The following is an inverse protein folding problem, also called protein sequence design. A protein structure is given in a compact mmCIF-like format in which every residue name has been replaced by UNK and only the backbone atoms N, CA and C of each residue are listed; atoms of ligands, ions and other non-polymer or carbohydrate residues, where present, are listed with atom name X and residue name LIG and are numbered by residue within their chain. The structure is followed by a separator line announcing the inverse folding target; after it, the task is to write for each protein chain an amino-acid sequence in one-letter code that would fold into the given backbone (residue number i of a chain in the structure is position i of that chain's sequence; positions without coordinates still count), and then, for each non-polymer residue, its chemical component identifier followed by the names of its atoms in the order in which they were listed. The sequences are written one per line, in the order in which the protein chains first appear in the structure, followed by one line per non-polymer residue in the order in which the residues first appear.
data_IF_500749776033
#
_entry.id   IF_500749776033
#
_cell.length_a   1.000
_cell.length_b   1.000
_cell.length_c   1.000
_cell.angle_alpha   90.00
_cell.angle_beta   90.00
_cell.angle_gamma   90.00
#
_symmetry.space_group_name_H-M   'P 1'
#
loop_
_entity.id
_entity.type
_entity.pdbx_description
1 polymer ?
#
# COMPACT_ATOMS: atom_id res chain seq x y z
N UNK A 1 3.57 4.26 5.89
CA UNK A 1 2.56 3.20 6.31
C UNK A 1 3.67 1.71 5.63
N UNK A 2 3.20 0.31 5.14
CA UNK A 2 3.87 -0.48 4.75
C UNK A 2 4.32 -0.50 3.11
N UNK A 3 5.29 -0.66 2.81
CA UNK A 3 5.58 -0.53 1.36
C UNK A 3 5.37 -1.84 0.97
N UNK A 4 4.57 -2.41 -0.34
CA UNK A 4 4.44 -3.73 -0.91
C UNK A 4 5.07 -3.50 -2.27
N UNK A 5 4.18 -3.17 -3.53
CA UNK A 5 4.67 -3.62 -4.59
C UNK A 5 5.15 -2.35 -5.41
N UNK A 6 6.06 -2.22 -6.02
CA UNK A 6 6.00 -0.75 -7.08
C UNK A 6 6.28 -1.64 -8.54
N UNK A 7 5.86 -0.09 -9.15
CA UNK A 7 5.59 -0.40 -10.96
C UNK A 7 5.88 0.42 -11.44
N UNK A 8 6.76 0.21 -13.01
CA UNK A 8 7.00 1.69 -13.61
C UNK A 8 5.26 1.89 -14.66
N UNK A 9 4.99 3.37 -13.90
CA UNK A 9 4.11 4.02 -14.89
C UNK A 9 4.59 3.90 -16.78
N UNK A 10 3.72 4.66 -16.87
CA UNK A 10 4.04 5.73 -17.89
C UNK A 10 4.95 7.25 -17.89
N UNK A 11 5.51 7.80 -19.30
CA UNK A 11 6.02 9.20 -18.96
C UNK A 11 6.88 9.20 -17.43
N UNK A 12 7.78 7.81 -17.44
CA UNK A 12 9.09 8.03 -16.08
C UNK A 12 8.10 8.01 -14.42
N UNK A 13 6.74 7.77 -14.83
CA UNK A 13 6.43 7.55 -13.08
C UNK A 13 6.48 6.04 -12.72
N UNK A 14 6.61 6.21 -11.35
CA UNK A 14 6.68 4.84 -10.76
C UNK A 14 5.71 4.94 -9.91
N UNK A 15 4.53 3.84 -9.79
CA UNK A 15 3.78 3.64 -8.63
C UNK A 15 4.16 3.07 -7.72
N UNK A 16 3.98 3.17 -6.49
CA UNK A 16 3.92 2.28 -5.21
C UNK A 16 3.07 2.61 -4.49
N UNK A 17 2.89 0.97 -3.59
CA UNK A 17 1.97 0.43 -3.08
C UNK A 17 1.74 0.96 -1.69
N UNK A 18 1.20 1.08 -0.66
CA UNK A 18 1.52 0.80 0.72
C UNK A 18 0.07 0.13 1.41
N UNK A 19 0.55 -1.23 1.56
CA UNK A 19 -0.91 -1.75 2.45
C UNK A 19 -1.88 -1.09 3.49
N UNK A 20 -1.19 -0.69 4.14
CA UNK A 20 -1.70 0.06 5.16
C UNK A 20 -0.93 1.36 5.94
N UNK A 21 -1.39 2.34 7.03
CA UNK A 21 -0.79 3.39 7.70
C UNK A 21 0.13 2.57 8.44
N UNK A 22 0.90 3.89 8.96
CA UNK A 22 1.99 2.92 9.91
C UNK A 22 0.98 2.84 10.80
N UNK A 23 1.24 1.37 11.85
CA UNK A 23 0.84 0.88 12.76
C UNK A 23 2.25 1.35 14.34
N UNK A 24 1.22 2.58 15.31
CA UNK A 24 2.14 2.55 16.56
C UNK A 24 2.91 1.54 17.51
N UNK A 25 1.76 0.39 17.60
CA UNK A 25 2.22 -0.47 18.22
C UNK A 25 3.39 -1.23 17.99
N UNK A 26 3.31 -1.77 16.25
CA UNK A 26 4.42 -2.19 15.57
C UNK A 26 5.98 -1.74 15.31
N UNK A 27 5.40 -0.48 15.10
CA UNK A 27 6.96 -0.01 15.24
C UNK A 27 7.28 0.52 16.81
N UNK A 28 6.48 0.28 18.07
CA UNK A 28 7.78 0.49 19.06
C UNK A 28 8.14 -1.25 19.33
N UNK A 29 7.56 -2.34 18.69
CA UNK A 29 8.84 -3.39 18.63
C UNK A 29 9.48 -3.47 18.06
N UNK A 30 9.95 -2.63 16.97
CA UNK A 30 11.32 -2.43 16.01
C UNK A 30 12.57 -2.74 16.60
N UNK A 31 12.96 -1.86 17.85
CA UNK A 31 13.87 -2.37 18.16
C UNK A 31 14.13 -3.60 19.29
N UNK A 32 12.98 -4.33 19.45
CA UNK A 32 12.58 -5.02 20.45
C UNK A 32 12.46 -6.55 20.02
N UNK A 33 13.85 -7.52 19.25
CA UNK A 33 13.42 -8.46 18.32
C UNK A 33 13.01 -9.83 19.12
N UNK A 34 13.57 -9.88 20.83
CA UNK A 34 12.69 -10.91 21.53
C UNK A 34 10.75 -10.71 21.62
N UNK A 35 10.83 -9.32 21.29
CA UNK A 35 8.90 -9.37 21.75
C UNK A 35 8.10 -9.58 20.68
N UNK A 36 9.40 -9.16 19.56
CA UNK A 36 8.42 -9.61 17.74
C UNK A 36 8.41 -11.11 17.21
N UNK A 37 9.18 -11.41 18.15
CA UNK A 37 9.30 -13.17 18.01
C UNK A 37 8.13 -13.83 18.66
N UNK A 38 7.66 -13.19 19.94
CA UNK A 38 6.36 -13.43 20.66
C UNK A 38 5.53 -12.97 19.98
N UNK A 39 5.01 -12.00 19.71
CA UNK A 39 3.79 -11.32 18.78
C UNK A 39 3.89 -12.16 17.68
N UNK A 40 4.73 -12.52 16.78
CA UNK A 40 4.47 -14.04 15.68
C UNK A 40 4.64 -15.15 15.77
N UNK A 41 4.15 -15.27 16.63
CA UNK A 41 3.96 -16.58 17.31
C UNK A 41 2.59 -16.82 17.86
N UNK A 42 1.87 -15.47 18.25
CA UNK A 42 0.18 -15.50 18.64
C UNK A 42 -0.33 -16.01 18.17
N UNK A 43 -1.97 -16.48 18.37
CA UNK A 43 -3.09 -16.99 17.29
C UNK A 43 -3.51 -15.79 16.53
N UNK A 44 -3.83 -15.86 15.52
CA UNK A 44 -4.02 -14.46 14.26
C UNK A 44 -4.92 -13.84 14.68
N UNK A 45 -6.14 -13.90 15.59
CA UNK A 45 -6.69 -13.22 16.10
C UNK A 45 -6.15 -12.47 17.20
N UNK A 46 -5.25 -12.17 17.95
CA UNK A 46 -4.35 -11.16 18.34
C UNK A 46 -3.37 -10.94 18.20
N UNK A 47 -3.07 -10.49 16.63
CA UNK A 47 -1.74 -10.34 16.19
C UNK A 47 -2.55 -8.68 15.62
N UNK A 48 -1.68 -7.92 15.51
CA UNK A 48 -2.41 -6.70 15.03
C UNK A 48 -2.48 -6.94 13.53
N UNK A 49 -3.91 -6.15 13.39
CA UNK A 49 -3.90 -6.54 11.56
C UNK A 49 -4.12 -5.08 11.05
N UNK A 50 -3.50 -5.19 9.16
CA UNK A 50 -3.65 -4.23 8.63
C UNK A 50 -4.86 -3.62 8.79
N UNK A 51 -5.06 -2.34 8.70
CA UNK A 51 -6.08 -1.10 8.78
C UNK A 51 -6.85 -1.31 7.21
N UNK A 52 -7.87 -1.30 7.29
CA UNK A 52 -8.82 -1.16 6.13
C UNK A 52 -8.22 0.55 5.04
N UNK A 53 -7.48 0.78 4.99
CA UNK A 53 -7.19 2.20 3.65
C UNK A 53 -6.01 1.55 2.73
N UNK A 54 -6.24 2.89 1.88
CA UNK A 54 -5.30 2.76 0.44
C UNK A 54 -4.60 3.65 0.35
N UNK A 55 -3.21 3.44 0.02
CA UNK A 55 -2.38 4.21 -0.13
C UNK A 55 -0.97 3.97 -1.08
N UNK A 56 -1.21 4.87 -2.35
CA UNK A 56 -0.39 4.97 -3.60
C UNK A 56 -0.25 5.97 -3.86
N UNK A 57 1.56 5.80 -4.06
CA UNK A 57 2.26 7.21 -4.87
C UNK A 57 2.69 6.57 -5.92
N UNK A 58 2.75 8.00 -6.71
CA UNK A 58 3.06 7.92 -7.84
C UNK A 58 4.63 8.87 -7.84
N UNK A 59 5.70 8.25 -7.99
CA UNK A 59 7.06 8.73 -8.07
C UNK A 59 7.53 9.50 -9.07
N UNK A 60 8.15 10.16 -9.57
CA UNK A 60 9.41 10.78 -10.24
C UNK A 60 10.51 9.59 -10.58
N UNK A 61 11.26 9.95 -11.50
CA UNK A 61 12.42 9.02 -11.40
C UNK A 61 13.47 9.49 -10.83
N UNK A 62 13.52 10.74 -9.82
CA UNK A 62 14.14 11.18 -9.09
C UNK A 62 13.34 10.66 -7.34
N UNK A 63 12.50 10.00 -7.55
CA UNK A 63 11.66 9.75 -6.15
C UNK A 63 10.90 10.42 -5.34
N UNK A 64 10.39 11.69 -6.47
CA UNK A 64 9.48 13.12 -5.78
C UNK A 64 8.67 12.27 -5.62
N UNK A 65 7.40 12.51 -4.93
CA UNK A 65 6.08 12.38 -4.69
C UNK A 65 5.37 13.36 -5.92
N UNK A 66 4.67 12.79 -7.20
CA UNK A 66 4.42 13.39 -7.71
C UNK A 66 2.38 13.64 -7.86
N UNK A 67 1.64 12.09 -7.18
CA UNK A 67 0.62 11.60 -6.84
C UNK A 67 0.67 11.27 -5.58
N UNK A 68 -0.10 11.03 -4.80
CA UNK A 68 -0.31 10.68 -3.71
C UNK A 68 -1.93 10.69 -2.92
N UNK A 69 -2.30 9.23 -3.62
CA UNK A 69 -3.39 8.50 -3.40
C UNK A 69 -4.01 7.90 -2.21
N UNK A 70 -4.96 8.53 -1.44
CA UNK A 70 -5.04 8.16 0.00
C UNK A 70 -6.87 8.04 0.05
N UNK A 71 -7.18 6.90 0.61
CA UNK A 71 -8.48 6.64 0.67
C UNK A 71 -8.39 5.98 1.80
N UNK A 72 -9.28 6.68 3.30
CA UNK A 72 -9.18 6.26 4.23
C UNK A 72 -10.68 5.15 4.87
N UNK A 73 -11.37 5.14 3.86
CA UNK A 73 -13.07 3.83 4.30
C UNK A 73 -12.54 3.27 2.62
N UNK A 74 -12.00 2.44 2.15
CA UNK A 74 -12.18 2.22 1.11
C UNK A 74 -12.75 1.02 0.50
N UNK A 75 -13.96 0.83 -0.05
CA UNK A 75 -14.52 -0.60 -1.24
C UNK A 75 -13.58 -1.25 -1.03
N UNK A 76 -12.66 -1.20 -1.56
CA UNK A 76 -11.74 -1.91 -2.47
C UNK A 76 -10.20 -1.90 -1.51
N UNK A 77 -9.88 -2.71 -0.37
CA UNK A 77 -8.46 -2.70 0.37
C UNK A 77 -7.15 -3.36 0.04
N UNK A 78 -6.37 -3.11 0.82
CA UNK A 78 -5.00 -4.03 1.05
C UNK A 78 -4.41 -3.78 -0.72
N UNK A 79 -4.12 -2.89 -1.07
CA UNK A 79 -3.31 -2.72 -2.49
C UNK A 79 -2.30 -3.85 -2.18
N UNK A 80 -1.84 -4.64 -2.93
CA UNK A 80 -0.70 -4.87 -2.76
C UNK A 80 0.36 -4.70 -4.26
N UNK A 81 -0.49 -4.45 -5.47
CA UNK A 81 0.12 -4.38 -6.98
C UNK A 81 -0.44 -3.19 -7.73
N UNK A 82 -0.30 -2.18 -7.95
CA UNK A 82 -0.49 -1.34 -9.25
C UNK A 82 0.01 -1.54 -10.36
N UNK A 83 -0.25 -1.27 -11.47
CA UNK A 83 -0.43 -1.83 -12.68
C UNK A 83 -0.65 -0.30 -13.46
N UNK A 84 -0.19 0.49 -14.62
CA UNK A 84 -0.96 1.43 -15.38
C UNK A 84 -0.99 0.57 -16.59
N UNK A 85 -1.70 1.36 -17.12
CA UNK A 85 -1.74 0.73 -18.74
C UNK A 85 -2.94 1.72 -19.11
N UNK A 86 -2.18 2.66 -20.25
CA UNK A 86 -2.66 4.21 -20.79
C UNK A 86 -3.38 4.72 -19.57
N UNK A 87 -4.62 5.66 -19.87
CA UNK A 87 -5.14 6.32 -19.02
C UNK A 87 -5.82 5.45 -17.75
N UNK A 88 -5.53 4.09 -16.84
CA UNK A 88 -6.29 3.46 -16.27
C UNK A 88 -4.94 2.62 -15.24
N UNK A 89 -5.43 3.04 -14.19
CA UNK A 89 -4.41 2.54 -12.94
C UNK A 89 -5.21 0.91 -12.46
N UNK A 90 -4.62 -0.05 -12.80
CA UNK A 90 -5.08 -1.58 -12.03
C UNK A 90 -4.45 -2.32 -10.92
N UNK A 91 -5.76 -2.77 -9.70
CA UNK A 91 -5.33 -2.59 -8.40
C UNK A 91 -5.11 -4.56 -8.24
N UNK A 92 -4.04 -4.94 -7.40
CA UNK A 92 -4.11 -6.36 -6.86
C UNK A 92 -4.37 -6.17 -5.80
N UNK A 93 -4.93 -7.14 -4.92
CA UNK A 93 -4.99 -7.23 -3.37
C UNK A 93 -5.00 -8.70 -2.82
N UNK A 94 -4.65 -8.48 -1.61
CA UNK A 94 -4.39 -9.95 -1.29
C UNK A 94 -5.66 -10.29 -0.56
N UNK A 95 -6.63 -9.92 -0.23
CA UNK A 95 -8.21 -9.83 0.40
C UNK A 95 -9.40 -9.66 -0.32
N UNK A 96 -9.46 -9.02 -1.00
CA UNK A 96 -10.39 -8.49 -1.83
C UNK A 96 -10.30 -9.69 -3.12
N UNK A 97 -12.19 -9.93 -3.14
CA UNK A 97 -12.29 -10.41 -4.63
C UNK A 97 -12.48 -10.19 -5.74
N UNK A 98 -11.16 -10.04 -6.88
CA UNK A 98 -11.32 -9.26 -8.02
C UNK A 98 -10.09 -8.58 -8.15
N UNK A 99 -9.90 -7.58 -9.18
CA UNK A 99 -9.16 -6.34 -9.92
C UNK A 99 -9.92 -5.05 -9.90
N UNK A 100 -9.27 -4.55 -8.93
CA UNK A 100 -10.28 -2.64 -8.69
C UNK A 100 -9.09 -2.19 -9.79
N UNK A 101 -9.92 -0.83 -10.58
CA UNK A 101 -9.32 -0.12 -11.09
C UNK A 101 -9.47 1.36 -10.81
N UNK A 102 -8.51 1.97 -11.48
CA UNK A 102 -8.95 3.61 -11.68
C UNK A 102 -9.03 4.33 -12.66
N UNK A 103 -9.57 5.56 -13.46
CA UNK A 103 -8.48 6.00 -14.10
C UNK A 103 -7.54 7.28 -13.61
N UNK A 104 -6.61 7.58 -14.02
CA UNK A 104 -4.91 7.97 -13.72
C UNK A 104 -5.35 9.40 -13.72
N UNK A 105 -4.78 10.01 -12.67
CA UNK A 105 -5.67 11.37 -12.01
C UNK A 105 -4.86 12.30 -13.09
N UNK A 106 -5.66 13.07 -13.03
CA UNK A 106 -4.78 14.61 -13.87
C UNK A 106 -4.28 15.38 -13.12
N UNK A 107 -2.57 15.86 -13.37
CA UNK A 107 -1.80 16.18 -12.47
C UNK A 107 -2.60 18.09 -12.70
N UNK A 108 -2.71 18.29 -11.74
CA UNK A 108 -2.97 20.00 -11.62
C UNK A 108 -1.76 20.56 -11.45
#
# INVERSE_FOLDING_TARGET
GFPDGISRGENGLYWLTLLSPRNALLDRTLDKPFLRKIISRLPEFLKPKPERYNCILGLDAQGRVVFNLQDPAPRFAQISSVQQQGDMLYFGSLTEKGVGRMAVPVKE
#
